data_IF_383023695139
#
_entry.id   IF_383023695139
#
_cell.length_a   1.000
_cell.length_b   1.000
_cell.length_c   1.000
_cell.angle_alpha   90.00
_cell.angle_beta   90.00
_cell.angle_gamma   90.00
#
_symmetry.space_group_name_H-M   'P 1'
#
loop_
_entity.id
_entity.type
_entity.pdbx_description
1 polymer ?
#
# COMPACT_ATOMS: atom_id res chain seq x y z
N UNK A 1 -11.17 2.71 34.29
CA UNK A 1 -10.53 2.20 32.86
C UNK A 1 -9.75 3.26 32.60
N UNK A 2 -9.04 2.78 32.28
CA UNK A 2 -7.81 4.08 31.97
C UNK A 2 -8.31 4.49 30.28
N UNK A 3 -7.92 5.41 29.88
CA UNK A 3 -8.58 6.19 28.49
C UNK A 3 -7.72 5.19 27.61
N UNK A 4 -6.59 5.06 28.02
CA UNK A 4 -5.32 4.63 26.97
C UNK A 4 -5.46 3.21 26.55
N UNK A 5 -5.94 2.47 27.73
CA UNK A 5 -6.35 0.68 27.80
C UNK A 5 -7.30 0.65 27.04
N UNK A 6 -8.38 1.14 26.41
CA UNK A 6 -9.45 1.20 26.05
C UNK A 6 -8.78 1.90 24.78
N UNK A 7 -7.94 2.70 24.16
CA UNK A 7 -7.40 2.78 22.76
C UNK A 7 -6.63 1.95 22.56
N UNK A 8 -6.16 1.13 23.31
CA UNK A 8 -5.22 0.48 22.73
C UNK A 8 -5.80 -0.77 22.51
N UNK A 9 -7.29 -1.28 23.43
CA UNK A 9 -7.90 -2.21 22.86
C UNK A 9 -8.59 -2.06 21.35
N UNK A 10 -9.23 -0.77 21.13
CA UNK A 10 -9.77 -0.38 20.07
C UNK A 10 -8.55 -0.23 18.91
N UNK A 11 -7.84 -0.51 19.25
CA UNK A 11 -6.53 -0.16 17.86
C UNK A 11 -6.30 -1.87 17.68
N UNK A 12 -5.56 -2.15 18.91
CA UNK A 12 -5.95 -4.12 18.50
C UNK A 12 -6.91 -4.31 17.56
N UNK A 13 -7.77 -4.21 18.41
CA UNK A 13 -9.35 -4.76 17.86
C UNK A 13 -9.25 -4.55 16.40
N UNK A 14 -9.15 -3.15 15.69
CA UNK A 14 -8.93 -2.99 14.32
C UNK A 14 -7.95 -3.70 13.55
N UNK A 15 -6.61 -3.31 14.08
CA UNK A 15 -5.83 -4.31 13.12
C UNK A 15 -6.10 -5.69 13.35
N UNK A 16 -6.34 -6.38 14.33
CA UNK A 16 -7.07 -8.09 14.17
C UNK A 16 -8.17 -8.24 13.50
N UNK A 17 -8.59 -7.30 12.63
CA UNK A 17 -9.89 -7.14 11.72
C UNK A 17 -9.25 -7.68 10.52
N UNK A 18 -8.45 -6.21 10.09
CA UNK A 18 -7.82 -5.91 9.04
C UNK A 18 -6.77 -7.42 8.73
N UNK A 19 -6.13 -8.26 9.79
CA UNK A 19 -5.58 -9.03 9.63
C UNK A 19 -5.89 -10.18 9.33
N UNK A 20 -7.50 -10.37 9.69
CA UNK A 20 -8.25 -11.44 9.25
C UNK A 20 -8.65 -11.35 7.92
N UNK A 21 -9.02 -10.11 7.51
CA UNK A 21 -9.67 -9.70 6.16
C UNK A 21 -8.33 -9.84 5.22
N UNK A 22 -6.98 -9.30 5.83
CA UNK A 22 -5.94 -9.35 4.08
C UNK A 22 -5.94 -11.24 4.33
N UNK A 23 -5.69 -11.93 5.62
CA UNK A 23 -5.43 -13.25 5.62
C UNK A 23 -6.58 -14.49 4.62
N UNK A 24 -8.06 -13.59 4.59
CA UNK A 24 -9.21 -14.24 3.62
C UNK A 24 -8.85 -13.50 1.99
N UNK A 25 -8.22 -12.39 1.80
CA UNK A 25 -7.69 -11.76 0.52
C UNK A 25 -6.29 -12.99 0.08
N UNK A 26 -5.25 -13.21 1.13
CA UNK A 26 -4.76 -14.01 0.22
C UNK A 26 -5.27 -15.60 0.15
N UNK A 27 -5.80 -16.30 1.20
CA UNK A 27 -6.46 -17.14 1.02
C UNK A 27 -7.25 -17.25 -0.66
N UNK A 28 -8.12 -16.03 -1.09
CA UNK A 28 -8.85 -16.03 -2.35
C UNK A 28 -7.60 -16.26 -3.91
N UNK A 29 -8.67 -16.95 -4.70
CA UNK A 29 -7.79 -16.63 -6.29
C UNK A 29 -8.16 -15.34 -6.54
N UNK A 30 -7.88 -14.67 -5.88
CA UNK A 30 -8.30 -13.07 -6.36
C UNK A 30 -6.83 -12.41 -7.15
N UNK A 31 -6.75 -12.07 -7.92
CA UNK A 31 -5.27 -11.52 -8.35
C UNK A 31 -5.08 -10.70 -7.21
N UNK A 32 -3.61 -10.15 -6.72
CA UNK A 32 -3.16 -10.03 -5.86
C UNK A 32 -3.23 -8.14 -5.62
N UNK A 33 -3.18 -7.75 -7.04
CA UNK A 33 -3.67 -5.92 -7.35
C UNK A 33 -4.93 -5.78 -6.56
N UNK A 34 -5.89 -6.88 -7.04
CA UNK A 34 -7.22 -6.62 -7.08
C UNK A 34 -7.52 -6.56 -5.01
N UNK A 35 -7.15 -7.90 -4.92
CA UNK A 35 -7.17 -7.60 -3.00
C UNK A 35 -6.48 -6.54 -2.09
N UNK A 36 -4.92 -6.20 -2.70
CA UNK A 36 -4.09 -5.13 -2.55
C UNK A 36 -5.01 -3.70 -2.07
N UNK A 37 -5.81 -3.13 -3.93
CA UNK A 37 -6.97 -2.34 -3.64
C UNK A 37 -8.04 -2.50 -2.59
N UNK A 38 -8.50 -3.95 -2.36
CA UNK A 38 -9.95 -4.21 -1.20
C UNK A 38 -8.98 -3.68 0.19
N UNK A 39 -7.95 -3.96 0.47
CA UNK A 39 -7.52 -3.86 1.58
C UNK A 39 -6.96 -2.27 1.83
N UNK A 40 -6.57 -1.78 1.10
CA UNK A 40 -6.46 -0.10 0.81
C UNK A 40 -7.97 0.50 1.14
N UNK A 41 -9.00 0.45 0.27
CA UNK A 41 -9.70 0.61 0.37
C UNK A 41 -10.63 0.57 2.11
N UNK A 42 -10.68 -0.77 2.72
CA UNK A 42 -11.01 -1.19 4.25
C UNK A 42 -9.89 -0.11 4.98
N UNK A 43 -8.62 -0.28 4.62
CA UNK A 43 -7.82 0.50 5.52
C UNK A 43 -8.61 2.54 5.60
N UNK A 44 -8.69 2.70 4.47
CA UNK A 44 -9.11 4.01 4.52
C UNK A 44 -10.56 4.29 4.99
N UNK A 45 -11.21 3.44 4.88
CA UNK A 45 -12.70 3.34 5.75
C UNK A 45 -12.63 3.55 7.47
N UNK A 46 -10.78 3.21 7.55
CA UNK A 46 -10.75 2.72 9.67
C UNK A 46 -10.15 4.36 9.76
N UNK A 47 -10.54 4.58 10.94
CA UNK A 47 -9.95 6.18 11.72
C UNK A 47 -8.64 6.26 12.01
N UNK A 48 -7.34 5.45 11.35
CA UNK A 48 -6.48 4.86 11.22
C UNK A 48 -5.64 6.15 11.67
N UNK A 49 -5.67 7.16 11.47
CA UNK A 49 -4.78 8.41 11.61
C UNK A 49 -5.09 8.69 13.19
N UNK A 50 -6.59 8.40 13.67
CA UNK A 50 -6.83 8.95 14.74
C UNK A 50 -6.01 7.44 15.55
N UNK A 51 -5.93 6.66 15.20
CA UNK A 51 -5.64 5.84 15.78
C UNK A 51 -4.08 5.47 16.18
N UNK A 52 -3.39 6.61 14.83
CA UNK A 52 -2.06 6.47 15.15
C UNK A 52 -1.39 7.59 15.57
N UNK A 53 -2.40 8.72 15.79
CA UNK A 53 -2.14 10.00 16.67
C UNK A 53 -2.29 10.07 17.65
N UNK A 54 -3.24 9.16 18.52
CA UNK A 54 -3.49 9.12 19.91
C UNK A 54 -2.54 7.60 20.53
N UNK A 55 -1.89 6.99 19.62
CA UNK A 55 -0.75 6.21 19.91
C UNK A 55 0.65 7.16 20.13
N UNK A 56 0.86 7.96 19.48
CA UNK A 56 1.78 8.89 19.41
C UNK A 56 1.81 10.02 20.63
N UNK A 57 0.97 9.76 22.00
CA UNK A 57 1.14 10.57 22.72
C UNK A 57 1.41 9.69 23.90
N UNK A 58 1.44 8.37 23.46
CA UNK A 58 2.21 7.48 25.16
C UNK A 58 2.78 6.59 24.65
N UNK A 59 3.67 5.20 25.35
CA UNK A 59 4.24 4.45 24.57
C UNK A 59 3.33 3.46 24.15
N UNK A 60 3.85 3.07 22.71
CA UNK A 60 2.67 2.28 21.96
C UNK A 60 2.86 1.18 23.15
N UNK A 61 1.34 0.34 23.07
CA UNK A 61 1.41 -0.73 23.67
C UNK A 61 2.06 -1.91 22.66
N UNK A 62 2.75 -2.88 23.60
CA UNK A 62 3.47 -4.17 22.39
C UNK A 62 2.66 -4.87 21.47
N UNK A 63 1.05 -4.86 21.75
CA UNK A 63 1.06 -5.92 21.36
C UNK A 63 0.26 -5.32 19.80
N UNK A 64 -0.48 -3.53 20.23
CA UNK A 64 -0.54 -3.02 19.03
C UNK A 64 0.78 -2.97 17.80
N UNK A 65 1.59 -2.58 18.61
CA UNK A 65 3.02 -2.61 17.40
C UNK A 65 3.13 -4.04 17.06
N UNK A 66 3.07 -4.84 17.60
CA UNK A 66 3.15 -6.42 16.77
C UNK A 66 2.00 -6.89 15.69
N UNK A 67 0.98 -6.33 16.56
CA UNK A 67 0.03 -6.87 14.89
C UNK A 67 -0.12 -5.05 14.19
N UNK A 68 0.72 -4.50 13.89
CA UNK A 68 0.94 -3.02 13.05
C UNK A 68 2.31 -3.68 12.02
N UNK A 69 3.15 -4.28 12.54
CA UNK A 69 4.11 -4.88 12.25
C UNK A 69 3.87 -6.45 11.22
N UNK A 70 2.87 -6.92 12.10
CA UNK A 70 2.16 -8.20 11.18
C UNK A 70 1.94 -7.81 10.07
N UNK A 71 0.88 -6.59 10.09
CA UNK A 71 0.22 -6.20 9.42
C UNK A 71 1.01 -5.55 7.92
N UNK A 72 1.74 -4.65 7.94
CA UNK A 72 2.59 -4.34 7.08
C UNK A 72 3.37 -5.31 6.23
N UNK A 73 4.15 -6.32 7.07
CA UNK A 73 4.59 -7.78 6.06
C UNK A 73 3.54 -8.39 6.05
N UNK A 74 2.09 -8.27 5.89
CA UNK A 74 1.65 -9.07 5.25
C UNK A 74 1.11 -8.46 3.72
N UNK A 75 1.02 -6.78 3.97
CA UNK A 75 0.79 -6.21 2.85
C UNK A 75 1.84 -5.93 2.13
N UNK A 76 3.40 -6.16 2.18
CA UNK A 76 4.76 -6.31 1.42
C UNK A 76 4.58 -7.68 0.79
N UNK A 77 4.28 -8.96 1.26
CA UNK A 77 4.15 -10.07 0.94
C UNK A 77 2.80 -9.69 -0.66
N UNK A 78 1.58 -9.00 -0.30
CA UNK A 78 0.39 -9.02 -1.62
C UNK A 78 0.82 -8.06 -2.29
N UNK A 79 1.95 -7.05 -1.97
CA UNK A 79 2.82 -6.10 -3.08
C UNK A 79 3.95 -6.93 -3.78
N UNK A 80 4.85 -7.75 -3.31
CA UNK A 80 5.45 -8.37 -3.77
C UNK A 80 5.00 -9.52 -5.11
N UNK A 81 3.86 -10.11 -4.56
CA UNK A 81 2.61 -11.35 -5.67
C UNK A 81 2.42 -10.09 -6.52
N UNK A 82 1.82 -9.25 -6.57
CA UNK A 82 1.27 -7.88 -7.53
C UNK A 82 2.22 -7.92 -8.11
N UNK A 83 3.56 -7.74 -7.78
CA UNK A 83 4.65 -7.26 -9.35
C UNK A 83 4.82 -8.96 -9.59
N UNK A 84 4.97 -10.01 -8.80
CA UNK A 84 5.19 -11.09 -9.74
C UNK A 84 4.13 -11.21 -10.84
N UNK A 85 2.78 -11.21 -10.72
CA UNK A 85 1.46 -10.99 -11.78
C UNK A 85 2.42 -9.86 -12.69
N UNK A 86 2.78 -9.09 -12.95
CA UNK A 86 3.03 -7.60 -13.38
C UNK A 86 2.07 -7.10 -13.36
N UNK A 87 0.92 -7.02 -12.49
CA UNK A 87 0.44 -6.08 -12.06
C UNK A 87 0.72 -4.83 -11.71
N UNK A 88 1.68 -4.78 -10.75
CA UNK A 88 2.17 -3.42 -10.05
C UNK A 88 3.57 -3.49 -10.80
N UNK A 89 4.19 -1.74 -10.69
CA UNK A 89 5.07 -1.60 -11.33
C UNK A 89 6.46 -2.13 -10.02
N UNK A 90 7.28 -2.70 -10.65
CA UNK A 90 8.52 -3.27 -10.21
C UNK A 90 9.63 -2.67 -9.73
N UNK A 91 9.80 -1.57 -10.52
CA UNK A 91 11.18 -0.26 -10.10
C UNK A 91 10.87 -0.03 -8.61
N UNK A 92 10.07 -0.20 -7.73
CA UNK A 92 9.83 0.09 -6.62
C UNK A 92 10.18 -1.19 -5.64
N UNK A 93 10.73 -1.00 -4.55
CA UNK A 93 10.63 -2.33 -3.58
C UNK A 93 9.36 -2.43 -2.94
N UNK A 94 8.88 -4.07 -2.41
CA UNK A 94 7.61 -3.94 -1.24
C UNK A 94 7.49 -3.25 -0.46
N UNK A 95 8.57 -2.67 0.50
CA UNK A 95 8.70 -2.15 1.57
C UNK A 95 8.50 -0.57 0.90
N UNK A 96 8.72 0.16 -0.21
CA UNK A 96 8.31 1.68 -0.75
C UNK A 96 7.15 1.25 -1.22
N UNK A 97 6.73 0.69 -1.52
CA UNK A 97 5.06 0.42 -1.54
C UNK A 97 4.12 0.64 -0.78
N UNK A 98 4.67 -0.15 0.58
CA UNK A 98 3.97 -0.24 1.88
C UNK A 98 4.05 1.19 2.44
N UNK A 99 4.90 1.91 2.39
CA UNK A 99 5.36 2.85 2.83
C UNK A 99 4.31 4.39 2.35
N UNK A 100 3.96 4.06 0.73
CA UNK A 100 3.54 4.94 0.20
C UNK A 100 2.09 4.58 0.43
N UNK A 101 1.53 3.39 0.49
CA UNK A 101 0.01 3.28 1.23
C UNK A 101 -0.18 3.61 2.45
N UNK A 102 1.07 3.56 3.53
CA UNK A 102 0.49 3.39 4.66
C UNK A 102 0.13 5.17 5.00
N UNK A 103 1.08 6.07 4.10
CA UNK A 103 0.75 7.46 3.94
C UNK A 103 -0.11 7.68 3.46
N UNK A 104 -1.09 7.12 2.07
CA UNK A 104 -2.05 7.40 1.89
C UNK A 104 -3.09 7.03 3.10
N UNK A 105 -3.11 6.04 3.39
CA UNK A 105 -4.03 5.16 4.44
C UNK A 105 -4.31 6.25 5.91
N UNK A 106 -2.96 6.55 6.73
CA UNK A 106 -2.92 6.87 7.81
C UNK A 106 -3.00 8.30 7.54
N UNK A 107 -3.34 9.59 7.03
CA UNK A 107 -3.47 10.59 6.82
C UNK A 107 -4.83 11.22 7.40
N UNK A 108 -4.98 11.76 7.91
CA UNK A 108 -6.12 12.90 8.53
C UNK A 108 -7.26 13.21 7.06
N UNK A 109 -8.68 12.51 7.48
CA UNK A 109 -9.24 12.16 6.27
C UNK A 109 -9.39 11.76 4.95
N UNK A 110 -8.25 10.64 5.38
CA UNK A 110 -8.66 9.36 4.32
C UNK A 110 -10.10 8.68 4.22
N UNK A 111 -10.41 8.66 3.21
CA UNK A 111 -11.50 8.00 2.90
C UNK A 111 -11.43 7.01 1.46
N UNK A 112 -12.35 5.96 1.70
CA UNK A 112 -12.43 5.35 0.36
C UNK A 112 -13.21 6.21 -0.37
N UNK A 113 -12.86 6.12 -2.05
CA UNK A 113 -12.41 6.86 -3.04
C UNK A 113 -11.83 8.18 -2.68
N UNK A 114 -10.72 8.41 -1.94
CA UNK A 114 -10.39 9.46 -2.05
C UNK A 114 -9.42 10.08 -3.20
N UNK A 115 -9.05 11.17 -3.86
CA UNK A 115 -8.44 11.00 -5.03
C UNK A 115 -6.97 11.47 -4.66
N UNK A 116 -6.38 11.35 -3.85
CA UNK A 116 -4.88 10.79 -3.21
C UNK A 116 -4.94 8.96 -3.24
N UNK A 117 -5.57 8.48 -2.84
CA UNK A 117 -5.67 7.40 -3.15
C UNK A 117 -5.98 6.58 -4.26
N UNK A 118 -6.69 7.18 -5.04
CA UNK A 118 -7.14 6.78 -6.10
C UNK A 118 -5.39 7.32 -7.38
N UNK A 119 -5.45 8.29 -7.20
CA UNK A 119 -4.63 8.84 -8.21
C UNK A 119 -2.49 7.93 -7.69
N UNK A 120 -2.19 7.43 -6.16
CA UNK A 120 -1.50 6.97 -5.98
C UNK A 120 -1.91 5.15 -6.15
N UNK A 121 -3.19 4.87 -6.29
CA UNK A 121 -3.10 3.14 -6.82
C UNK A 121 -2.55 3.26 -8.20
N UNK A 122 -3.40 4.14 -9.25
CA UNK A 122 -2.87 4.45 -10.60
C UNK A 122 -1.74 4.72 -10.69
N UNK A 123 -0.92 5.40 -10.15
CA UNK A 123 0.77 5.32 -10.40
C UNK A 123 1.48 4.16 -10.19
N UNK A 124 0.86 3.40 -8.68
CA UNK A 124 0.84 2.05 -8.78
C UNK A 124 1.18 0.96 -9.80
N UNK A 125 0.15 0.82 -11.15
CA UNK A 125 -0.08 0.06 -11.44
C UNK A 125 0.90 -0.11 -12.21
N UNK A 126 1.08 -1.14 -12.96
CA UNK A 126 2.65 -1.71 -13.41
C UNK A 126 1.90 -1.06 -15.17
N UNK A 127 2.68 -0.46 -15.69
CA UNK A 127 3.10 0.34 -16.64
C UNK A 127 3.62 -0.12 -18.06
N UNK A 128 3.22 0.10 -19.31
CA UNK A 128 3.93 -0.52 -20.55
C UNK A 128 5.77 0.18 -20.50
N UNK A 129 6.53 -0.49 -20.30
CA UNK A 129 7.46 0.49 -20.31
C UNK A 129 8.02 0.63 -21.69
N UNK A 130 7.87 2.42 -21.92
CA UNK A 130 7.94 3.26 -23.02
C UNK A 130 9.38 2.10 -23.84
N UNK A 131 8.54 1.45 -25.12
CA UNK A 131 9.95 0.82 -26.34
C UNK A 131 11.06 2.22 -26.25
N UNK A 132 11.90 1.91 -26.19
CA UNK A 132 13.21 3.02 -26.42
C UNK A 132 12.55 3.83 -28.14
N UNK A 133 12.75 5.06 -28.13
CA UNK A 133 12.54 5.69 -29.58
C UNK A 133 14.00 5.51 -30.11
N UNK A 134 14.06 5.05 -31.58
CA UNK A 134 15.02 4.71 -31.96
C UNK A 134 15.58 6.11 -32.14
N UNK A 135 16.95 6.60 -31.53
CA UNK A 135 17.17 7.53 -31.89
C UNK A 135 17.02 8.27 -33.89
N UNK A 136 17.06 8.92 -34.04
CA UNK A 136 17.19 9.27 -35.73
C UNK A 136 18.45 9.36 -35.98
N UNK A 137 19.29 8.49 -36.55
CA UNK A 137 19.88 8.24 -37.26
C UNK A 137 20.61 9.25 -37.99
N UNK A 138 21.64 9.93 -37.51
CA UNK A 138 21.76 10.81 -38.63
C UNK A 138 21.78 10.76 -40.18
N UNK A 139 21.52 11.29 -41.04
CA UNK A 139 21.48 11.12 -42.51
C UNK A 139 23.18 10.99 -43.44
N UNK A 140 23.48 10.05 -43.58
CA UNK A 140 24.72 10.31 -44.36
C UNK A 140 24.53 10.89 -45.78
N UNK A 141 24.66 11.90 -45.99
CA UNK A 141 25.12 12.44 -46.85
C UNK A 141 25.88 11.95 -48.05
N UNK A 142 24.97 11.38 -48.96
CA UNK A 142 25.98 10.92 -50.34
C UNK A 142 26.75 11.83 -50.74
N UNK A 143 28.67 11.90 -50.18
CA UNK A 143 29.48 12.88 -50.78
C UNK A 143 30.04 11.65 -51.76
N UNK A 144 29.03 12.14 -52.96
CA UNK A 144 29.92 11.52 -54.69
C UNK A 144 30.93 12.22 -54.97
N UNK A 145 31.94 11.44 -56.06
CA UNK A 145 33.24 11.83 -56.49
C UNK A 145 34.40 11.75 -56.05
#
# INVERSE_FOLDING_TARGET
LDRQALLDSVAAGALRTLLAAGRSELASPTPRWQALVRMVDRCAGLPLALIKSLADGSQVDPVVAALAEELNTMFQAMVEDAQREGSLRADLTGEQVVGLLNTAVCRPGARPDDPLTTVLLDGLRARPQPTPRPWPHPRRDPTGS
#
